data_IF_506131784004
#
_entry.id   IF_506131784004
#
_cell.length_a   1.000
_cell.length_b   1.000
_cell.length_c   1.000
_cell.angle_alpha   90.00
_cell.angle_beta   90.00
_cell.angle_gamma   90.00
#
_symmetry.space_group_name_H-M   'P 1'
#
loop_
_entity.id
_entity.type
_entity.pdbx_description
1 polymer ?
#
# COMPACT_ATOMS: atom_id res chain seq x y z
N UNK A 1 -5.96 5.70 -50.96
CA UNK A 1 -6.48 6.35 -49.62
C UNK A 1 -6.55 5.02 -48.55
N UNK A 2 -5.16 4.21 -48.54
CA UNK A 2 -4.59 2.84 -47.90
C UNK A 2 -3.53 3.19 -47.15
N UNK A 3 -2.49 3.72 -47.55
CA UNK A 3 -1.24 4.87 -46.90
C UNK A 3 -1.11 5.25 -45.83
N UNK A 4 -2.42 5.88 -45.73
CA UNK A 4 -2.51 7.29 -44.52
C UNK A 4 -2.76 6.70 -43.29
N UNK A 5 -3.67 5.48 -43.50
CA UNK A 5 -4.42 5.09 -41.74
C UNK A 5 -3.70 4.62 -41.22
N UNK A 6 -2.14 4.14 -41.74
CA UNK A 6 -1.23 3.33 -41.02
C UNK A 6 -0.31 4.30 -39.94
N UNK A 7 -0.31 5.71 -41.04
CA UNK A 7 1.07 6.79 -40.02
C UNK A 7 -0.07 7.25 -39.12
N UNK A 8 -1.29 7.22 -39.62
CA UNK A 8 -2.10 8.21 -37.99
C UNK A 8 -1.94 7.01 -37.09
N UNK A 9 -2.07 5.44 -37.04
CA UNK A 9 -1.56 4.34 -36.25
C UNK A 9 -0.13 4.73 -35.44
N UNK A 10 0.73 4.71 -36.43
CA UNK A 10 1.31 5.39 -35.47
C UNK A 10 1.72 6.43 -34.46
N UNK A 11 1.26 7.35 -35.19
CA UNK A 11 1.04 9.44 -33.90
C UNK A 11 -0.01 7.99 -32.98
N UNK A 12 -0.83 7.70 -33.51
CA UNK A 12 -1.74 6.70 -31.46
C UNK A 12 -0.62 5.97 -30.66
N UNK A 13 0.96 5.72 -30.97
CA UNK A 13 1.63 5.06 -30.29
C UNK A 13 2.45 6.34 -29.46
N UNK A 14 2.18 7.68 -29.97
CA UNK A 14 2.64 8.62 -29.20
C UNK A 14 1.82 9.23 -27.74
N UNK A 15 0.50 8.72 -27.91
CA UNK A 15 0.10 8.98 -26.48
C UNK A 15 0.29 8.26 -25.27
N UNK A 16 1.63 7.37 -25.95
CA UNK A 16 1.97 6.81 -24.32
C UNK A 16 2.86 7.88 -23.64
N UNK A 17 2.29 8.61 -23.03
CA UNK A 17 2.71 9.44 -21.80
C UNK A 17 1.05 8.98 -20.49
N UNK A 18 1.42 8.28 -19.11
CA UNK A 18 0.12 8.45 -18.30
C UNK A 18 -0.72 9.60 -18.39
N UNK A 19 -1.64 9.70 -18.19
CA UNK A 19 -2.66 10.58 -18.26
C UNK A 19 -3.05 11.75 -17.24
N UNK A 20 -1.79 12.15 -16.82
CA UNK A 20 -1.21 12.92 -15.82
C UNK A 20 -0.76 14.08 -16.15
N UNK A 21 -1.23 15.20 -15.54
CA UNK A 21 -0.99 16.90 -16.20
C UNK A 21 0.38 16.67 -15.83
N UNK A 22 1.23 17.55 -16.35
CA UNK A 22 2.61 18.17 -16.49
C UNK A 22 2.61 19.82 -16.91
N UNK A 23 2.99 19.95 -15.98
CA UNK A 23 3.09 21.78 -16.11
C UNK A 23 4.42 21.93 -15.74
N UNK A 24 4.82 23.66 -15.80
CA UNK A 24 5.72 24.16 -15.49
C UNK A 24 5.42 25.62 -15.42
N UNK A 25 6.59 25.98 -14.11
CA UNK A 25 6.31 27.37 -13.78
C UNK A 25 7.10 28.43 -15.20
N UNK A 26 6.39 29.90 -15.59
CA UNK A 26 7.01 30.29 -16.62
C UNK A 26 8.76 30.83 -16.46
N UNK A 27 9.30 30.55 -15.80
CA UNK A 27 10.86 30.45 -16.03
C UNK A 27 11.42 29.38 -16.01
N UNK A 28 10.98 28.54 -16.42
CA UNK A 28 11.42 27.02 -16.59
C UNK A 28 11.89 26.88 -18.08
N UNK A 29 13.04 26.57 -18.58
CA UNK A 29 13.44 25.70 -19.67
C UNK A 29 13.47 24.91 -20.58
N UNK A 30 12.49 24.41 -19.50
CA UNK A 30 12.66 22.56 -20.05
C UNK A 30 11.63 22.59 -21.19
N UNK A 31 11.55 21.58 -22.30
CA UNK A 31 10.71 21.31 -23.43
C UNK A 31 9.86 20.58 -22.67
N UNK A 32 9.04 20.07 -23.80
CA UNK A 32 7.73 19.16 -23.42
C UNK A 32 8.65 17.86 -24.03
N UNK A 33 9.39 17.53 -23.99
CA UNK A 33 10.04 15.85 -24.23
C UNK A 33 10.67 15.98 -23.19
N UNK A 34 11.65 16.83 -23.12
CA UNK A 34 12.36 16.54 -21.22
C UNK A 34 11.26 16.57 -20.28
N UNK A 35 10.45 17.72 -19.81
CA UNK A 35 9.60 17.19 -19.04
C UNK A 35 8.76 16.22 -18.43
N UNK A 36 8.36 15.43 -19.90
CA UNK A 36 8.06 14.10 -20.24
C UNK A 36 9.14 12.91 -19.30
N UNK A 37 10.52 12.94 -20.25
CA UNK A 37 11.30 12.12 -19.71
C UNK A 37 11.72 12.78 -18.37
N UNK A 38 11.68 13.47 -17.52
CA UNK A 38 11.68 13.88 -15.93
C UNK A 38 10.84 13.31 -15.19
N UNK A 39 9.49 13.35 -15.94
CA UNK A 39 8.07 12.82 -15.61
C UNK A 39 8.37 11.51 -15.03
N UNK A 40 8.94 10.54 -15.97
CA UNK A 40 9.27 9.46 -15.82
C UNK A 40 9.96 8.71 -14.49
N UNK A 41 11.16 10.03 -14.53
CA UNK A 41 12.39 9.69 -13.80
C UNK A 41 11.80 10.17 -12.06
N UNK A 42 11.02 10.99 -12.52
CA UNK A 42 10.15 11.28 -10.67
C UNK A 42 9.44 10.41 -10.14
N UNK A 43 8.43 9.80 -11.11
CA UNK A 43 7.71 8.39 -10.89
C UNK A 43 8.40 7.05 -10.46
N UNK A 44 9.64 7.04 -10.75
CA UNK A 44 10.30 6.31 -10.54
C UNK A 44 10.92 6.00 -9.15
N UNK A 45 11.46 7.73 -8.84
CA UNK A 45 12.00 8.09 -7.46
C UNK A 45 10.84 7.97 -6.41
N UNK A 46 9.77 8.35 -6.96
CA UNK A 46 8.42 8.34 -5.95
C UNK A 46 8.09 6.71 -5.92
N UNK A 47 8.13 5.43 -6.39
CA UNK A 47 8.05 4.01 -5.88
C UNK A 47 9.01 3.94 -5.55
N UNK A 48 10.57 4.74 -5.50
CA UNK A 48 11.96 3.71 -4.93
C UNK A 48 11.72 4.96 -3.70
N UNK A 49 11.48 5.63 -3.23
CA UNK A 49 11.16 6.42 -2.00
C UNK A 49 9.53 5.51 -0.96
N UNK A 50 8.60 5.11 -1.96
CA UNK A 50 7.65 4.44 -0.96
C UNK A 50 7.79 3.01 -0.69
N UNK A 51 8.91 2.46 -1.65
CA UNK A 51 9.79 1.00 -0.93
C UNK A 51 10.44 1.06 -0.24
N UNK A 52 11.18 2.33 0.04
CA UNK A 52 11.87 2.27 1.76
C UNK A 52 11.17 2.58 3.09
N UNK A 53 9.93 3.36 2.56
CA UNK A 53 9.22 3.99 3.67
C UNK A 53 8.64 2.63 4.46
N UNK A 54 8.34 1.47 3.12
CA UNK A 54 7.80 0.35 3.54
C UNK A 54 9.02 -0.60 4.25
N UNK A 55 10.26 -0.72 3.57
CA UNK A 55 11.65 -1.49 4.07
C UNK A 55 11.65 -0.86 5.68
N UNK A 56 11.53 0.23 6.03
CA UNK A 56 11.70 0.72 7.37
C UNK A 56 10.66 0.84 8.25
N UNK A 57 9.11 0.59 8.06
CA UNK A 57 8.20 0.00 8.47
C UNK A 57 8.46 -1.54 8.81
N UNK A 58 9.13 -2.33 8.04
CA UNK A 58 9.48 -3.91 8.04
C UNK A 58 10.53 -3.44 9.13
N UNK A 59 11.61 -3.06 9.57
CA UNK A 59 12.47 -3.12 10.27
C UNK A 59 12.13 -2.37 11.55
N UNK A 60 10.94 -1.63 11.67
CA UNK A 60 10.64 -0.85 13.36
C UNK A 60 9.85 -2.27 13.22
N UNK A 61 9.34 -3.03 12.74
CA UNK A 61 8.25 -4.02 13.13
C UNK A 61 8.94 -5.65 13.99
N UNK A 62 9.90 -5.60 13.24
CA UNK A 62 10.89 -6.43 13.70
C UNK A 62 11.67 -6.54 14.73
N UNK A 63 12.27 -4.96 14.83
CA UNK A 63 13.05 -4.51 15.98
C UNK A 63 11.56 -4.36 17.54
N UNK A 64 10.83 -4.20 16.89
CA UNK A 64 9.60 -4.57 17.84
C UNK A 64 8.94 -5.57 18.50
N UNK A 65 9.30 -7.10 17.80
CA UNK A 65 8.88 -8.10 17.86
C UNK A 65 10.50 -8.69 18.55
N UNK A 66 11.35 -8.01 18.32
CA UNK A 66 12.56 -8.79 18.71
C UNK A 66 12.31 -8.12 20.80
N UNK A 67 12.29 -6.90 21.13
CA UNK A 67 11.89 -6.60 22.21
C UNK A 67 11.08 -6.78 23.28
N UNK A 68 9.86 -7.48 22.49
CA UNK A 68 8.97 -7.85 23.23
C UNK A 68 9.29 -9.23 24.43
N UNK A 69 8.51 -9.08 25.77
CA UNK A 69 8.37 -10.02 27.25
C UNK A 69 8.77 -11.22 26.67
N UNK A 70 10.52 -11.74 27.33
CA UNK A 70 10.35 -13.01 26.79
C UNK A 70 9.60 -14.47 27.15
N UNK A 71 8.98 -13.97 27.66
CA UNK A 71 7.41 -15.21 28.01
C UNK A 71 6.79 -14.45 26.71
N UNK A 72 6.11 -13.98 25.87
CA UNK A 72 5.36 -14.35 24.78
C UNK A 72 6.41 -13.96 23.46
N UNK A 73 7.83 -13.83 23.53
CA UNK A 73 8.54 -13.55 22.04
C UNK A 73 8.42 -15.33 21.00
N UNK A 74 8.31 -16.18 21.87
CA UNK A 74 8.08 -17.39 20.83
C UNK A 74 6.56 -16.74 19.92
N UNK A 75 5.83 -16.59 20.63
CA UNK A 75 4.22 -16.39 20.66
C UNK A 75 4.09 -15.12 19.53
N UNK A 76 4.94 -14.14 19.50
CA UNK A 76 4.59 -13.11 18.81
C UNK A 76 5.34 -13.48 17.05
N UNK A 77 6.74 -13.99 17.48
CA UNK A 77 7.60 -14.74 16.15
C UNK A 77 6.65 -15.76 15.49
N UNK A 78 5.80 -16.53 16.02
CA UNK A 78 5.05 -17.74 15.29
C UNK A 78 3.70 -16.87 14.21
N UNK A 79 3.35 -16.10 15.54
CA UNK A 79 1.96 -15.08 15.07
C UNK A 79 2.46 -14.07 13.49
N UNK A 80 3.80 -13.60 13.81
CA UNK A 80 4.58 -12.48 12.79
C UNK A 80 4.67 -13.42 11.41
N UNK A 81 5.25 -14.67 11.68
CA UNK A 81 5.82 -15.33 11.16
C UNK A 81 4.50 -16.18 9.75
N UNK A 82 3.52 -16.09 10.49
CA UNK A 82 1.95 -16.77 9.77
C UNK A 82 1.44 -15.00 8.82
N UNK A 83 1.94 -14.00 9.44
CA UNK A 83 1.38 -12.82 8.61
C UNK A 83 2.13 -12.26 7.29
N UNK A 84 3.73 -12.34 7.28
CA UNK A 84 4.71 -12.22 6.68
C UNK A 84 4.53 -11.91 5.39
N UNK A 85 4.00 -12.91 4.79
CA UNK A 85 3.26 -13.07 3.72
C UNK A 85 2.54 -12.22 3.02
N UNK A 86 1.35 -12.60 4.08
CA UNK A 86 0.33 -11.39 3.52
C UNK A 86 0.32 -10.02 3.84
N UNK A 87 1.20 -9.45 4.73
CA UNK A 87 1.45 -8.37 3.88
C UNK A 87 2.56 -8.08 2.75
N UNK A 88 3.34 -8.76 2.57
CA UNK A 88 4.17 -8.85 0.95
C UNK A 88 2.70 -8.68 -0.03
N UNK A 89 1.80 -9.67 -0.10
CA UNK A 89 0.60 -9.76 -0.85
C UNK A 89 -0.13 -8.41 -0.47
N UNK A 90 -0.39 -7.46 0.13
CA UNK A 90 -1.21 -6.66 0.73
C UNK A 90 -0.82 -5.21 0.03
N UNK A 91 0.90 -4.91 0.06
CA UNK A 91 1.87 -4.15 -0.45
C UNK A 91 1.82 -4.18 -2.03
N UNK A 92 1.45 -5.53 -2.24
CA UNK A 92 1.62 -5.96 -4.23
C UNK A 92 0.42 -5.55 -4.77
N UNK A 93 -0.12 -5.22 -4.13
CA UNK A 93 -2.09 -4.83 -4.53
C UNK A 93 -2.13 -3.44 -4.70
N UNK A 94 -0.79 -2.51 -3.52
CA UNK A 94 -1.29 -1.10 -3.72
C UNK A 94 -0.76 -0.30 -5.00
N UNK A 95 -1.81 0.54 -5.42
CA UNK A 95 -1.62 1.01 -6.81
C UNK A 95 -1.27 2.51 -6.46
N UNK A 96 0.23 3.19 -7.09
CA UNK A 96 0.37 4.31 -7.28
C UNK A 96 -0.08 5.00 -8.53
N UNK A 97 -0.57 6.15 -8.43
CA UNK A 97 -0.99 7.13 -9.50
C UNK A 97 -0.85 8.52 -9.16
N UNK A 98 0.03 8.91 -10.48
CA UNK A 98 0.50 10.11 -10.38
C UNK A 98 -0.40 11.13 -11.09
N UNK A 99 -0.92 12.49 -10.22
CA UNK A 99 -2.24 13.40 -10.47
C UNK A 99 -1.49 14.62 -11.81
N UNK A 100 -0.82 15.32 -10.94
CA UNK A 100 0.49 16.28 -11.40
C UNK A 100 1.59 16.17 -11.55
N UNK A 101 2.34 16.48 -12.50
CA UNK A 101 3.70 17.23 -12.23
C UNK A 101 3.68 18.38 -12.53
N UNK A 102 4.22 18.88 -11.35
CA UNK A 102 4.41 20.63 -11.59
C UNK A 102 6.49 21.41 -11.63
N UNK A 103 7.17 21.42 -12.39
CA UNK A 103 9.05 21.90 -12.36
C UNK A 103 8.19 22.83 -12.00
N UNK A 104 8.56 23.13 -10.80
CA UNK A 104 8.85 25.00 -10.29
C UNK A 104 10.50 25.64 -10.91
N UNK A 105 11.05 24.51 -10.96
CA UNK A 105 13.01 25.18 -11.50
C UNK A 105 13.03 23.82 -12.59
N UNK A 106 14.40 24.58 -13.27
CA UNK A 106 14.64 22.91 -14.08
C UNK A 106 15.20 22.21 -13.28
N UNK A 107 15.32 22.31 -11.84
CA UNK A 107 16.10 20.99 -10.69
C UNK A 107 14.99 20.89 -9.81
N UNK A 108 14.18 21.34 -9.78
CA UNK A 108 12.65 21.37 -8.57
C UNK A 108 11.35 21.07 -9.37
N UNK A 109 10.75 20.52 -8.89
CA UNK A 109 9.36 19.63 -9.24
C UNK A 109 8.87 19.67 -8.28
N UNK A 110 7.55 19.68 -8.14
CA UNK A 110 6.59 19.28 -6.92
C UNK A 110 5.55 18.15 -7.67
N UNK A 111 5.27 17.15 -7.19
CA UNK A 111 4.16 16.09 -7.55
C UNK A 111 2.98 15.72 -6.73
N UNK A 112 2.00 15.65 -6.97
CA UNK A 112 0.73 15.33 -6.56
C UNK A 112 0.36 13.43 -6.81
N UNK A 113 0.21 12.80 -6.22
CA UNK A 113 -0.25 11.66 -6.48
C UNK A 113 -1.08 10.94 -5.45
N UNK A 114 -1.72 9.83 -5.76
CA UNK A 114 -2.87 9.13 -4.98
C UNK A 114 -1.68 7.81 -4.67
N UNK A 115 -1.98 7.32 -3.14
CA UNK A 115 -1.67 5.69 -3.03
C UNK A 115 -3.21 5.27 -2.43
N UNK A 116 -3.29 4.02 -3.04
CA UNK A 116 -4.64 3.46 -3.24
C UNK A 116 -4.26 1.92 -2.65
N UNK A 117 -4.08 1.70 -1.13
CA UNK A 117 -4.17 0.58 -0.84
C UNK A 117 -5.24 -0.06 -0.03
N UNK A 118 -5.46 -1.68 -0.31
CA UNK A 118 -6.37 -2.59 -0.09
C UNK A 118 -7.31 -1.92 1.27
N UNK A 119 -8.52 -1.81 1.39
CA UNK A 119 -8.98 -1.45 2.38
C UNK A 119 -9.71 -2.61 3.55
N UNK A 120 -8.69 -3.33 4.00
CA UNK A 120 -9.11 -4.13 5.19
C UNK A 120 -10.14 -4.03 5.71
N UNK A 121 -10.00 -2.96 6.45
CA UNK A 121 -11.42 -2.59 7.66
C UNK A 121 -12.75 -2.96 7.04
N UNK A 122 -12.96 -1.39 5.62
CA UNK A 122 -14.22 -2.00 5.05
C UNK A 122 -14.43 -3.08 4.72
N UNK A 123 -13.84 -4.02 4.07
CA UNK A 123 -13.77 -5.25 3.81
C UNK A 123 -14.46 -6.74 4.90
N UNK A 124 -13.72 -6.02 6.01
CA UNK A 124 -14.16 -7.02 6.44
C UNK A 124 -15.37 -6.58 7.70
N UNK A 125 -15.48 -5.47 7.69
CA UNK A 125 -16.90 -4.69 8.03
C UNK A 125 -18.24 -5.75 7.00
N UNK A 126 -17.74 -4.77 5.72
CA UNK A 126 -18.97 -5.46 4.67
C UNK A 126 -19.52 -7.11 4.84
N UNK A 127 -18.18 -7.71 5.22
CA UNK A 127 -18.39 -8.88 5.09
C UNK A 127 -19.09 -9.95 6.68
N UNK A 128 -19.17 -8.93 7.75
CA UNK A 128 -19.61 -8.78 9.03
C UNK A 128 -18.75 -9.86 9.97
N UNK A 129 -17.26 -9.44 9.90
CA UNK A 129 -16.43 -10.32 10.23
C UNK A 129 -16.29 -11.15 11.33
N UNK A 130 -16.58 -10.01 12.46
CA UNK A 130 -16.78 -9.95 14.17
C UNK A 130 -17.92 -11.00 14.36
N UNK A 131 -18.90 -10.78 13.68
CA UNK A 131 -20.35 -11.63 13.54
C UNK A 131 -20.40 -12.64 13.79
N UNK A 132 -19.16 -13.55 12.43
CA UNK A 132 -18.82 -14.49 11.84
C UNK A 132 -17.73 -15.12 12.84
N UNK A 133 -16.89 -14.67 13.40
CA UNK A 133 -15.87 -14.98 13.82
C UNK A 133 -16.67 -15.34 15.35
N UNK A 134 -17.74 -14.61 16.18
CA UNK A 134 -18.68 -15.34 17.24
C UNK A 134 -18.87 -15.83 17.31
N UNK A 135 -19.68 -16.31 16.13
CA UNK A 135 -20.46 -17.80 15.82
C UNK A 135 -19.81 -18.68 15.92
N UNK A 136 -18.59 -18.93 14.93
CA UNK A 136 -17.45 -19.95 15.00
C UNK A 136 -16.61 -20.24 15.94
N UNK A 137 -16.19 -19.01 17.06
CA UNK A 137 -15.50 -19.38 18.22
C UNK A 137 -17.22 -19.89 19.27
N UNK A 138 -18.36 -19.21 19.23
CA UNK A 138 -19.26 -19.69 20.27
C UNK A 138 -19.44 -21.54 19.78
N UNK A 139 -19.61 -21.98 18.50
CA UNK A 139 -19.45 -23.66 17.92
C UNK A 139 -18.50 -24.54 18.51
N UNK A 140 -17.34 -23.83 18.63
CA UNK A 140 -16.22 -24.44 18.97
C UNK A 140 -16.03 -24.93 20.51
N UNK A 141 -16.35 -23.49 21.38
CA UNK A 141 -16.04 -23.57 22.18
C UNK A 141 -17.74 -24.63 22.95
N UNK A 142 -18.79 -24.45 22.61
CA UNK A 142 -20.04 -24.79 23.03
C UNK A 142 -21.37 -23.88 23.97
N UNK A 143 -20.23 -22.45 24.09
CA UNK A 143 -20.91 -21.65 24.57
C UNK A 143 -20.41 -20.08 23.94
N UNK A 144 -21.35 -19.40 24.26
CA UNK A 144 -20.32 -17.66 23.99
C UNK A 144 -19.50 -17.24 25.08
N UNK A 145 -18.79 -17.00 23.87
CA UNK A 145 -17.82 -15.93 24.69
C UNK A 145 -17.79 -14.97 25.66
N UNK A 146 -18.00 -14.83 26.50
CA UNK A 146 -18.54 -13.00 27.24
C UNK A 146 -17.22 -12.88 28.63
N UNK A 147 -17.19 -11.68 28.85
CA UNK A 147 -16.20 -11.20 29.93
C UNK A 147 -16.15 -12.43 31.33
N UNK A 148 -17.17 -13.17 31.32
CA UNK A 148 -17.41 -14.34 32.33
C UNK A 148 -16.68 -15.53 31.83
N UNK A 149 -17.00 -15.96 30.64
CA UNK A 149 -16.70 -17.09 30.39
C UNK A 149 -15.03 -17.05 29.66
N UNK A 150 -14.39 -15.91 29.05
CA UNK A 150 -12.96 -15.40 28.98
C UNK A 150 -12.54 -16.00 30.30
N UNK A 151 -12.43 -15.36 31.36
CA UNK A 151 -12.16 -15.87 32.58
C UNK A 151 -11.74 -17.36 32.76
N UNK A 152 -12.39 -17.90 32.39
CA UNK A 152 -12.17 -19.34 32.76
C UNK A 152 -11.33 -20.46 31.30
N UNK A 153 -10.54 -19.69 30.27
CA UNK A 153 -10.22 -20.29 29.55
C UNK A 153 -8.74 -20.43 29.53
N UNK A 154 -8.00 -21.63 29.67
CA UNK A 154 -6.99 -21.87 30.14
C UNK A 154 -5.83 -20.82 29.21
N UNK A 155 -4.82 -20.77 29.44
CA UNK A 155 -3.64 -20.42 28.44
C UNK A 155 -3.41 -21.40 27.31
N UNK A 156 -3.61 -22.21 26.95
CA UNK A 156 -3.55 -23.42 25.75
C UNK A 156 -4.75 -23.12 24.87
N UNK A 157 -5.86 -22.83 25.55
CA UNK A 157 -6.90 -22.46 25.18
C UNK A 157 -7.22 -20.83 24.35
N UNK A 158 -6.56 -20.33 25.43
CA UNK A 158 -6.30 -18.75 24.49
C UNK A 158 -5.25 -18.96 23.05
N UNK A 159 -4.02 -19.56 23.09
CA UNK A 159 -3.46 -19.76 22.43
C UNK A 159 -3.73 -20.46 20.87
N UNK A 160 -4.58 -21.50 20.95
CA UNK A 160 -5.07 -22.36 19.76
C UNK A 160 -6.40 -21.12 19.81
N UNK A 161 -6.55 -20.12 19.99
CA UNK A 161 -7.97 -19.50 19.37
C UNK A 161 -7.15 -18.43 18.64
N UNK A 162 -6.13 -17.64 19.09
CA UNK A 162 -5.38 -16.74 18.68
C UNK A 162 -4.91 -17.49 17.28
N UNK A 163 -4.09 -18.60 17.40
CA UNK A 163 -3.44 -19.26 15.94
C UNK A 163 -4.50 -19.07 15.33
N UNK A 164 -6.09 -19.39 15.32
CA UNK A 164 -6.82 -20.26 14.63
C UNK A 164 -8.04 -18.37 14.10
N UNK A 165 -7.68 -17.95 14.34
CA UNK A 165 -8.02 -16.67 14.72
C UNK A 165 -7.43 -15.67 13.19
N UNK A 166 -6.12 -15.88 13.77
CA UNK A 166 -5.25 -14.98 12.93
C UNK A 166 -5.49 -15.94 11.30
N UNK A 167 -5.26 -17.42 11.27
CA UNK A 167 -5.44 -18.24 10.03
C UNK A 167 -6.68 -17.31 9.67
N UNK A 168 -7.85 -17.51 10.36
CA UNK A 168 -9.46 -16.84 9.79
C UNK A 168 -9.29 -15.53 8.93
N UNK A 169 -8.56 -14.95 9.64
CA UNK A 169 -8.26 -13.28 9.05
C UNK A 169 -7.33 -13.47 8.23
N UNK A 170 -6.37 -13.99 7.91
CA UNK A 170 -5.41 -14.43 6.93
C UNK A 170 -6.30 -14.98 5.55
N UNK A 171 -6.99 -16.01 5.40
CA UNK A 171 -8.05 -16.59 4.87
C UNK A 171 -8.88 -15.37 3.94
N UNK A 172 -9.52 -14.41 5.08
CA UNK A 172 -10.58 -13.95 4.27
C UNK A 172 -9.48 -12.33 3.17
N UNK A 173 -8.79 -12.16 4.26
CA UNK A 173 -7.89 -11.36 2.97
C UNK A 173 -7.28 -11.60 2.04
N UNK A 174 -6.75 -12.97 2.32
CA UNK A 174 -6.70 -13.50 0.87
C UNK A 174 -7.66 -13.44 -0.21
N UNK A 175 -8.63 -14.24 0.12
CA UNK A 175 -10.30 -13.88 -0.32
C UNK A 175 -9.97 -12.38 -1.14
N UNK A 176 -10.23 -11.69 -0.26
CA UNK A 176 -10.42 -10.38 -0.67
C UNK A 176 -9.23 -9.94 -1.51
N UNK A 177 -7.74 -10.20 -1.88
CA UNK A 177 -6.83 -9.70 -2.31
C UNK A 177 -7.08 -10.43 -3.87
N UNK A 178 -7.43 -11.43 -3.84
CA UNK A 178 -7.45 -12.57 -5.09
C UNK A 178 -8.47 -12.22 -5.49
N UNK A 179 -10.04 -11.23 -5.28
CA UNK A 179 -11.25 -10.71 -6.07
C UNK A 179 -10.31 -9.70 -7.05
N UNK A 180 -11.56 -9.88 -8.00
CA UNK A 180 -11.59 -8.69 -8.87
C UNK A 180 -12.01 -7.16 -8.42
N UNK A 181 -12.74 -7.08 -7.37
CA UNK A 181 -13.51 -5.95 -7.14
C UNK A 181 -12.50 -5.51 -5.30
N UNK A 182 -11.10 -5.10 -5.42
CA UNK A 182 -10.79 -4.61 -3.90
C UNK A 182 -11.17 -3.43 -3.58
N UNK A 183 -11.72 -3.55 -2.79
CA UNK A 183 -11.96 -2.06 -1.67
C UNK A 183 -10.66 -1.12 -1.50
N UNK A 184 -10.57 -0.34 -2.02
CA UNK A 184 -9.59 0.79 -1.72
C UNK A 184 -9.32 1.94 -0.91
N UNK A 185 -8.63 2.21 -0.13
CA UNK A 185 -8.46 3.40 0.78
C UNK A 185 -7.77 4.26 -0.25
N UNK A 186 -7.87 5.24 -0.62
CA UNK A 186 -7.39 6.49 -1.37
C UNK A 186 -6.59 7.50 -0.42
N UNK A 187 -5.15 7.31 -0.60
CA UNK A 187 -4.72 8.42 0.27
C UNK A 187 -3.59 9.29 -0.50
N UNK A 188 -3.88 10.83 -0.76
CA UNK A 188 -3.60 11.68 -1.25
C UNK A 188 -2.16 12.60 -1.22
N UNK A 189 -1.28 12.92 -1.67
CA UNK A 189 0.21 12.82 -1.37
C UNK A 189 0.80 14.18 -2.40
N UNK A 190 1.70 14.63 -1.16
CA UNK A 190 2.37 15.82 -1.66
C UNK A 190 3.60 15.87 -2.21
N UNK A 191 4.65 15.34 -2.80
CA UNK A 191 5.92 15.43 -2.48
C UNK A 191 7.12 16.31 -3.53
N UNK A 192 7.84 16.88 -2.60
CA UNK A 192 8.81 18.08 -3.40
C UNK A 192 9.88 17.17 -3.66
N UNK A 193 10.48 17.51 -5.05
CA UNK A 193 12.03 16.77 -5.20
C UNK A 193 12.61 17.58 -5.82
N UNK A 194 14.43 17.76 -5.57
CA UNK A 194 15.03 18.66 -5.81
C UNK A 194 15.75 17.68 -6.84
N UNK A 195 16.76 17.84 -7.90
CA UNK A 195 17.21 17.38 -8.82
C UNK A 195 19.45 17.19 -7.85
N UNK A 196 19.78 16.36 -7.89
CA UNK A 196 20.91 16.62 -7.21
C UNK A 196 21.95 15.62 -8.15
N UNK A 197 23.24 16.39 -8.98
CA UNK A 197 24.01 15.29 -9.58
C UNK A 197 22.97 14.49 -10.57
N UNK A 198 22.13 14.61 -11.66
CA UNK A 198 21.05 14.28 -12.38
C UNK A 198 20.37 13.30 -11.69
N UNK A 199 19.92 13.13 -10.59
CA UNK A 199 19.29 12.23 -10.02
C UNK A 199 18.24 13.35 -9.13
N UNK A 200 16.66 12.92 -8.97
CA UNK A 200 15.63 13.79 -8.16
C UNK A 200 15.38 12.96 -6.79
N UNK A 201 15.83 13.88 -5.65
CA UNK A 201 15.71 13.75 -4.68
C UNK A 201 14.53 14.28 -3.99
N UNK A 202 14.39 13.46 -2.43
CA UNK A 202 13.24 14.08 -1.69
C UNK A 202 13.52 15.09 -1.19
N UNK A 203 13.05 16.62 -1.51
CA UNK A 203 13.17 17.51 -0.44
C UNK A 203 11.92 17.75 1.02
N UNK A 204 10.85 17.10 -0.02
CA UNK A 204 9.43 17.50 1.37
C UNK A 204 8.90 16.35 0.89
N UNK A 205 7.99 15.82 2.06
CA UNK A 205 7.03 14.94 1.49
C UNK A 205 5.92 15.05 2.69
N UNK A 206 4.70 15.19 2.03
CA UNK A 206 3.37 15.70 3.20
C UNK A 206 2.58 14.25 2.61
N UNK A 207 1.17 14.27 3.56
CA UNK A 207 -0.01 13.54 3.27
C UNK A 207 -0.91 14.40 3.28
N UNK A 208 -2.15 14.32 1.96
CA UNK A 208 -2.90 15.89 2.13
C UNK A 208 -4.27 15.31 2.60
N UNK A 209 -5.06 16.15 3.16
CA UNK A 209 -6.23 15.45 3.90
C UNK A 209 -7.64 16.15 2.85
#
# INVERSE_FOLDING_TARGET
MKKIIILMCLFSIFSFGEQYKITKNPNVKLEKSEMNEESLKLKKAINDFRKKQDEEKDRIMMRYNQNVNPEVKQKVAELSAQTADLNKKIRAKKILEIKDVKFLTNTKAEVFYNVKEPDIGEYLGNIKFSKKIEEKITKKLGYKLDEKNMKKLTRAQIDELDRWFVSEFKSEVEKMLSSKNIYYLTTEYKIIFIKNKGNWEVEDFEELD
#
